data_IF_899259761500
#
_entry.id   IF_899259761500
#
_cell.length_a   1.000
_cell.length_b   1.000
_cell.length_c   1.000
_cell.angle_alpha   90.00
_cell.angle_beta   90.00
_cell.angle_gamma   90.00
#
_symmetry.space_group_name_H-M   'P 1'
#
loop_
_entity.id
_entity.type
_entity.pdbx_description
1 polymer ?
#
# COMPACT_ATOMS: atom_id res chain seq x y z
N UNK A 1 -13.24 41.48 41.27
CA UNK A 1 -12.06 41.39 40.14
C UNK A 1 -11.53 40.75 40.17
N UNK A 2 -12.20 39.61 38.71
CA UNK A 2 -11.87 38.35 38.39
C UNK A 2 -11.08 38.30 37.54
N UNK A 3 -9.99 37.56 37.56
CA UNK A 3 -8.46 37.39 37.13
C UNK A 3 -9.31 36.13 35.57
N UNK A 4 -8.46 36.16 34.58
CA UNK A 4 -8.88 35.28 32.99
C UNK A 4 -7.77 34.21 33.18
N UNK A 5 -8.36 33.10 33.39
CA UNK A 5 -7.18 32.09 33.52
C UNK A 5 -7.18 31.64 32.07
N UNK A 6 -5.69 31.84 31.26
CA UNK A 6 -5.25 31.63 30.23
C UNK A 6 -5.33 29.76 29.87
N UNK A 7 -6.28 29.63 29.51
CA UNK A 7 -6.34 28.35 28.35
C UNK A 7 -5.14 27.82 27.46
N UNK A 8 -4.21 27.02 28.41
CA UNK A 8 -3.18 26.68 27.32
C UNK A 8 -3.61 25.45 26.33
N UNK A 9 -3.41 25.74 24.84
CA UNK A 9 -3.69 23.91 24.12
C UNK A 9 -2.62 23.12 25.00
N UNK A 10 -3.59 22.11 25.04
CA UNK A 10 -2.87 20.92 25.43
C UNK A 10 -2.34 20.63 23.73
N UNK A 11 -0.77 20.75 23.59
CA UNK A 11 -0.35 19.91 22.82
C UNK A 11 0.02 18.33 23.57
N UNK A 12 -0.85 17.53 23.04
CA UNK A 12 -0.62 16.09 23.06
C UNK A 12 0.55 15.99 22.42
N UNK A 13 1.56 15.63 23.37
CA UNK A 13 3.24 15.10 23.10
C UNK A 13 2.80 13.45 22.84
N UNK A 14 2.48 13.03 21.30
CA UNK A 14 1.98 11.26 21.19
C UNK A 14 3.28 10.89 21.63
N UNK A 15 3.66 9.95 23.19
CA UNK A 15 4.55 9.45 22.80
C UNK A 15 5.35 8.36 21.80
N UNK A 16 6.49 8.61 21.27
CA UNK A 16 6.59 7.63 20.11
C UNK A 16 6.62 5.86 20.69
N UNK A 17 5.56 5.51 19.94
CA UNK A 17 5.28 3.80 19.50
C UNK A 17 6.14 3.06 19.95
N UNK A 18 6.22 2.00 20.81
CA UNK A 18 7.84 1.15 21.18
C UNK A 18 7.55 0.04 20.29
N UNK A 19 8.94 0.13 19.68
CA UNK A 19 9.33 -0.29 18.63
C UNK A 19 8.39 -2.30 18.72
N UNK A 20 8.10 -3.37 19.64
CA UNK A 20 7.90 -4.01 19.66
C UNK A 20 6.18 -3.98 19.53
N UNK A 21 5.54 -2.77 19.71
CA UNK A 21 3.91 -2.79 19.64
C UNK A 21 4.04 -2.55 17.79
N UNK A 22 4.79 -1.31 17.50
CA UNK A 22 4.68 -1.75 15.77
C UNK A 22 4.83 -2.98 15.27
N UNK A 23 6.23 -4.04 15.79
CA UNK A 23 6.16 -5.24 15.30
C UNK A 23 5.06 -6.21 15.68
N UNK A 24 4.24 -5.86 16.40
CA UNK A 24 3.05 -6.98 16.61
C UNK A 24 1.85 -6.56 15.60
N UNK A 25 2.15 -5.47 14.61
CA UNK A 25 1.06 -5.37 13.91
C UNK A 25 1.49 -5.95 12.57
N UNK A 26 2.38 -7.07 12.35
CA UNK A 26 2.70 -7.50 11.10
C UNK A 26 2.38 -9.15 11.21
N UNK A 27 1.24 -9.58 10.26
CA UNK A 27 1.51 -10.47 10.25
C UNK A 27 2.16 -11.61 9.66
N UNK A 28 2.37 -12.72 9.97
CA UNK A 28 2.87 -14.13 8.70
C UNK A 28 2.52 -13.85 7.59
N UNK A 29 3.38 -14.50 6.51
CA UNK A 29 2.93 -14.43 5.21
C UNK A 29 4.19 -15.20 4.11
N UNK A 30 3.32 -16.12 3.57
CA UNK A 30 3.55 -17.32 3.24
C UNK A 30 3.83 -17.05 1.60
N UNK A 31 3.25 -16.02 0.83
CA UNK A 31 3.00 -15.76 -0.50
C UNK A 31 1.61 -16.14 -1.09
N UNK A 32 0.36 -16.38 -0.26
CA UNK A 32 -1.21 -16.39 -1.01
C UNK A 32 -0.98 -15.23 -1.13
N UNK A 33 -1.82 -14.93 -2.49
CA UNK A 33 -2.03 -13.90 -3.47
C UNK A 33 -3.14 -13.58 -2.60
N UNK A 34 -4.26 -13.96 -1.74
CA UNK A 34 -5.18 -13.41 -1.16
C UNK A 34 -5.18 -12.76 0.41
N UNK A 35 -3.67 -12.90 0.61
CA UNK A 35 -3.59 -12.44 1.93
C UNK A 35 -2.64 -10.80 1.24
N UNK A 36 -2.01 -10.91 0.47
CA UNK A 36 -1.02 -10.33 0.29
C UNK A 36 -1.15 -8.55 0.01
N UNK A 37 -2.88 -8.36 -0.30
CA UNK A 37 -2.89 -6.89 0.12
C UNK A 37 -3.14 -6.45 2.05
N UNK A 38 -3.73 -7.01 2.63
CA UNK A 38 -3.71 -7.35 4.46
C UNK A 38 -2.13 -6.95 4.25
N UNK A 39 -1.14 -8.10 4.27
CA UNK A 39 -0.24 -7.89 5.02
C UNK A 39 0.89 -6.72 3.87
N UNK A 40 0.55 -6.16 3.08
CA UNK A 40 1.37 -5.15 2.69
C UNK A 40 0.72 -3.92 3.36
N UNK A 41 -0.72 -3.89 3.53
CA UNK A 41 -0.94 -2.59 4.39
C UNK A 41 -0.80 -2.64 5.87
N UNK A 42 -0.51 -3.82 6.37
CA UNK A 42 0.38 -4.01 7.95
C UNK A 42 1.58 -3.02 8.09
N UNK A 43 2.18 -4.01 6.94
CA UNK A 43 3.56 -3.35 7.05
C UNK A 43 3.93 -1.75 6.40
N UNK A 44 2.83 -1.71 6.04
CA UNK A 44 2.65 -0.52 5.34
C UNK A 44 2.47 1.10 6.84
N UNK A 45 1.72 0.39 7.15
CA UNK A 45 1.09 0.68 9.03
C UNK A 45 2.15 0.96 9.70
N UNK A 46 2.86 0.06 10.27
CA UNK A 46 4.12 -0.40 10.84
C UNK A 46 5.47 0.56 9.94
N UNK A 47 5.26 0.84 8.66
CA UNK A 47 6.76 1.31 8.76
C UNK A 47 6.34 3.35 8.45
N UNK A 48 5.36 3.59 8.29
CA UNK A 48 4.41 4.94 8.73
C UNK A 48 4.72 4.86 9.78
N UNK A 49 4.43 3.89 11.07
CA UNK A 49 4.95 4.16 12.27
C UNK A 49 5.87 4.95 12.86
N UNK A 50 7.03 4.49 12.50
CA UNK A 50 8.64 4.18 12.32
C UNK A 50 8.97 4.96 12.06
N UNK A 51 10.01 5.40 12.90
CA UNK A 51 10.99 6.71 12.79
C UNK A 51 11.87 6.03 12.43
N UNK A 52 13.60 7.36 11.60
CA UNK A 52 14.53 6.98 11.64
C UNK A 52 15.08 5.53 11.62
N UNK A 53 16.03 4.75 12.54
CA UNK A 53 16.88 3.35 12.56
C UNK A 53 15.53 2.46 12.74
N UNK A 54 14.28 3.04 13.12
CA UNK A 54 13.59 2.02 13.59
C UNK A 54 12.87 1.27 12.13
N UNK A 55 12.63 2.34 10.98
CA UNK A 55 12.46 1.53 9.82
C UNK A 55 13.92 0.17 9.29
N UNK A 56 14.70 0.45 10.04
CA UNK A 56 16.18 -0.61 9.62
C UNK A 56 15.80 -1.92 9.85
N UNK A 57 15.20 -1.52 11.33
CA UNK A 57 15.26 -2.96 12.14
C UNK A 57 13.68 -3.85 11.94
N UNK A 58 12.55 -2.64 11.51
CA UNK A 58 11.09 -2.95 10.70
C UNK A 58 11.53 -4.07 9.76
N UNK A 59 12.61 -3.48 8.67
CA UNK A 59 12.76 -4.04 7.43
C UNK A 59 13.21 -5.57 7.33
N UNK A 60 14.01 -5.77 8.82
CA UNK A 60 14.54 -6.83 8.81
C UNK A 60 13.50 -7.62 9.55
N UNK A 61 12.60 -7.24 10.70
CA UNK A 61 11.30 -8.03 10.86
C UNK A 61 10.43 -8.36 9.82
N UNK A 62 9.85 -7.69 8.83
CA UNK A 62 9.09 -8.10 8.05
C UNK A 62 10.36 -9.20 7.25
N UNK A 63 11.39 -9.21 6.80
CA UNK A 63 11.80 -10.66 6.40
C UNK A 63 11.44 -11.66 7.25
N UNK A 64 11.88 -11.47 8.37
CA UNK A 64 11.72 -12.30 9.43
C UNK A 64 10.09 -13.39 9.56
N UNK A 65 8.92 -12.32 9.19
CA UNK A 65 7.92 -12.56 8.98
C UNK A 65 7.10 -13.36 7.55
N UNK A 66 8.18 -13.14 6.74
CA UNK A 66 8.17 -14.11 5.64
C UNK A 66 8.05 -15.77 6.20
N UNK A 67 7.40 -16.75 5.36
CA UNK A 67 7.43 -17.68 5.07
C UNK A 67 6.99 -18.57 4.09
N UNK A 68 7.58 -19.65 4.04
CA UNK A 68 7.25 -20.84 2.23
C UNK A 68 8.16 -19.98 1.31
N UNK A 69 7.36 -19.57 0.53
CA UNK A 69 7.76 -19.15 -0.62
C UNK A 69 7.87 -17.74 -1.11
N UNK A 70 7.25 -17.08 -0.14
CA UNK A 70 7.83 -15.86 0.43
C UNK A 70 9.34 -15.51 0.54
N UNK A 71 9.72 -16.06 1.67
CA UNK A 71 10.58 -16.34 2.54
C UNK A 71 12.03 -16.77 1.02
N UNK A 72 11.41 -17.92 0.58
CA UNK A 72 12.22 -18.09 -0.51
C UNK A 72 12.78 -17.25 -1.47
N UNK A 73 11.44 -16.32 -1.89
CA UNK A 73 11.76 -15.13 -2.90
C UNK A 73 12.43 -14.34 -2.25
N UNK A 74 12.61 -13.51 -1.19
CA UNK A 74 13.07 -12.52 -0.49
C UNK A 74 14.33 -13.21 -0.17
N UNK A 75 14.66 -14.15 0.00
CA UNK A 75 16.38 -14.53 0.11
C UNK A 75 17.06 -14.60 -0.87
N UNK A 76 16.39 -14.80 -2.23
CA UNK A 76 17.14 -15.11 -3.55
C UNK A 76 17.61 -13.75 -4.27
N UNK A 77 16.22 -13.18 -3.89
CA UNK A 77 16.61 -11.46 -3.68
C UNK A 77 17.29 -10.77 -3.39
N UNK A 78 17.43 -10.70 -1.98
CA UNK A 78 18.11 -10.14 -0.91
C UNK A 78 17.47 -8.44 -0.89
N UNK A 79 16.36 -8.19 -1.01
CA UNK A 79 16.18 -6.73 -1.12
C UNK A 79 16.35 -5.93 0.36
N UNK A 80 17.12 -5.08 0.41
CA UNK A 80 17.27 -3.78 1.44
C UNK A 80 16.34 -2.95 1.93
N UNK A 81 15.56 -2.61 1.71
CA UNK A 81 14.52 -1.30 1.40
C UNK A 81 13.21 -1.89 2.02
N UNK A 82 12.08 -1.67 2.46
CA UNK A 82 10.40 -2.14 2.27
C UNK A 82 10.24 -1.64 0.96
N UNK A 83 10.19 -1.05 0.38
CA UNK A 83 10.07 -0.46 -1.06
C UNK A 83 10.29 -1.65 -2.04
N UNK A 84 11.56 -1.73 -2.12
CA UNK A 84 11.76 -2.97 -2.91
C UNK A 84 11.07 -4.17 -2.43
N UNK A 85 11.28 -4.81 -0.84
CA UNK A 85 10.11 -5.81 -0.52
C UNK A 85 8.96 -5.79 -1.24
N UNK A 86 8.06 -4.57 -0.83
CA UNK A 86 6.61 -4.09 -1.47
C UNK A 86 6.55 -4.98 -2.67
N UNK A 87 7.77 -3.96 -4.02
CA UNK A 87 7.54 -4.23 -4.93
C UNK A 87 7.92 -5.89 -5.47
N UNK A 88 8.77 -6.49 -5.24
CA UNK A 88 8.97 -7.89 -5.44
C UNK A 88 7.55 -8.78 -5.14
N UNK A 89 7.17 -8.77 -3.51
CA UNK A 89 5.50 -8.97 -3.27
C UNK A 89 4.82 -9.23 -4.40
N UNK A 90 4.35 -7.81 -4.90
CA UNK A 90 3.49 -7.70 -5.13
C UNK A 90 3.37 -7.57 -7.11
N UNK A 91 5.11 -7.87 -7.59
CA UNK A 91 5.25 -8.21 -8.63
C UNK A 91 5.03 -9.71 -9.44
N UNK A 92 5.31 -10.86 -7.46
CA UNK A 92 5.39 -12.02 -7.63
C UNK A 92 4.09 -12.91 -7.83
N UNK A 93 3.36 -12.12 -6.34
CA UNK A 93 2.00 -12.95 -5.59
C UNK A 93 1.12 -12.30 -5.83
N UNK A 94 1.50 -10.41 -6.45
CA UNK A 94 -0.16 -10.29 -6.82
C UNK A 94 -0.81 -10.51 -8.30
N UNK A 95 -2.22 -10.53 -7.87
CA UNK A 95 -3.01 -10.47 -9.01
C UNK A 95 -2.72 -9.48 -10.36
N UNK A 96 -2.55 -10.71 -11.66
CA UNK A 96 -1.98 -9.69 -12.87
C UNK A 96 -3.18 -10.21 -13.76
N UNK A 97 -4.13 -10.67 -13.42
CA UNK A 97 -5.23 -11.26 -14.22
C UNK A 97 -6.19 -9.58 -14.38
N UNK A 98 -6.12 -9.06 -15.58
CA UNK A 98 -7.50 -8.01 -15.83
C UNK A 98 -8.63 -8.61 -15.94
N UNK A 99 -9.45 -7.79 -15.89
CA UNK A 99 -10.77 -7.66 -15.33
C UNK A 99 -11.62 -8.88 -16.20
N UNK A 100 -11.15 -8.72 -17.01
CA UNK A 100 -11.77 -10.00 -18.63
C UNK A 100 -11.54 -11.07 -18.26
N UNK A 101 -10.04 -11.37 -18.19
CA UNK A 101 -9.61 -12.54 -18.21
C UNK A 101 -9.95 -13.31 -16.31
N UNK A 102 -10.62 -12.15 -15.96
CA UNK A 102 -11.16 -12.98 -14.15
C UNK A 102 -12.86 -13.10 -14.51
N UNK A 103 -13.44 -12.51 -15.53
CA UNK A 103 -15.06 -12.60 -16.43
C UNK A 103 -14.86 -14.01 -17.26
N UNK A 104 -13.91 -14.19 -17.57
CA UNK A 104 -14.09 -15.79 -18.26
C UNK A 104 -13.66 -16.74 -17.78
N UNK A 105 -12.54 -16.69 -16.76
CA UNK A 105 -13.25 -17.50 -15.42
C UNK A 105 -13.85 -18.08 -14.71
N UNK A 106 -14.80 -16.70 -14.32
CA UNK A 106 -16.01 -17.09 -13.98
C UNK A 106 -17.15 -17.83 -14.64
N UNK A 107 -17.33 -17.28 -16.10
CA UNK A 107 -18.32 -17.98 -16.81
C UNK A 107 -17.88 -19.14 -17.33
N UNK A 108 -16.57 -19.89 -16.62
CA UNK A 108 -16.20 -21.34 -16.78
C UNK A 108 -16.57 -21.98 -14.90
N UNK A 109 -16.71 -21.66 -14.30
CA UNK A 109 -16.68 -21.95 -13.12
C UNK A 109 -17.83 -22.93 -13.00
N UNK A 110 -17.91 -24.04 -12.64
CA UNK A 110 -18.81 -25.08 -12.11
C UNK A 110 -18.70 -25.96 -10.97
N UNK A 111 -19.33 -26.77 -10.20
CA UNK A 111 -19.31 -27.37 -9.79
C UNK A 111 -18.94 -28.65 -9.79
N UNK A 112 -17.74 -28.91 -9.28
CA UNK A 112 -17.10 -30.32 -9.88
C UNK A 112 -17.47 -31.44 -9.47
N UNK A 113 -17.81 -32.50 -10.08
CA UNK A 113 -18.10 -33.93 -9.52
C UNK A 113 -17.82 -34.37 -8.58
N UNK A 114 -18.36 -34.38 -7.51
CA UNK A 114 -18.11 -35.04 -6.07
C UNK A 114 -17.79 -33.64 -5.26
N UNK A 115 -17.93 -32.48 -5.34
CA UNK A 115 -17.55 -31.44 -4.44
C UNK A 115 -18.73 -30.90 -3.97
N UNK A 116 -18.02 -30.64 -2.10
CA UNK A 116 -19.97 -30.00 -1.80
C UNK A 116 -20.24 -28.81 -2.49
N UNK A 117 -21.24 -28.73 -2.30
CA UNK A 117 -22.01 -27.07 -2.60
C UNK A 117 -21.45 -25.98 -1.36
N UNK A 118 -21.08 -26.25 -0.47
CA UNK A 118 -20.44 -25.47 0.51
C UNK A 118 -18.81 -25.28 -0.22
N UNK A 119 -18.18 -25.86 -0.68
CA UNK A 119 -16.76 -25.97 -1.03
C UNK A 119 -17.05 -25.38 -2.68
N UNK A 120 -17.95 -24.97 -3.27
CA UNK A 120 -18.01 -24.38 -4.51
C UNK A 120 -18.33 -23.51 -4.37
N UNK A 121 -19.41 -22.91 -3.40
CA UNK A 121 -19.96 -21.30 -2.43
C UNK A 121 -18.19 -20.96 -2.24
N UNK A 122 -17.25 -21.51 -1.67
CA UNK A 122 -16.26 -21.19 -0.81
C UNK A 122 -15.48 -20.64 -2.16
N UNK A 123 -15.01 -21.61 -3.05
CA UNK A 123 -14.47 -21.07 -4.80
C UNK A 123 -15.10 -19.72 -5.01
N UNK A 124 -16.31 -19.64 -5.05
CA UNK A 124 -16.98 -18.70 -5.80
C UNK A 124 -16.81 -17.19 -5.15
N UNK A 125 -16.55 -17.05 -3.80
CA UNK A 125 -16.31 -16.18 -2.86
C UNK A 125 -15.01 -15.74 -3.06
N UNK A 126 -14.15 -16.39 -3.17
CA UNK A 126 -12.84 -16.16 -3.57
C UNK A 126 -12.45 -15.91 -4.79
N UNK A 127 -12.84 -15.85 -6.11
CA UNK A 127 -12.91 -15.73 -7.12
C UNK A 127 -13.71 -14.41 -7.28
N UNK A 128 -14.53 -14.29 -6.77
CA UNK A 128 -15.49 -12.69 -6.37
C UNK A 128 -14.55 -11.61 -5.60
N UNK A 129 -13.89 -11.96 -4.52
CA UNK A 129 -12.42 -11.26 -3.84
C UNK A 129 -11.59 -10.48 -4.81
N UNK A 130 -11.36 -11.31 -5.95
CA UNK A 130 -10.15 -11.14 -6.86
C UNK A 130 -10.79 -10.26 -7.40
N UNK A 131 -12.22 -10.03 -8.18
CA UNK A 131 -12.95 -9.04 -9.45
C UNK A 131 -12.83 -7.77 -8.35
N UNK A 132 -13.23 -8.26 -7.05
CA UNK A 132 -13.73 -6.86 -6.23
C UNK A 132 -12.30 -6.13 -6.69
N UNK A 133 -10.98 -6.81 -6.03
CA UNK A 133 -9.66 -5.96 -5.95
C UNK A 133 -9.19 -5.80 -7.38
N UNK A 134 -9.98 -6.37 -8.27
CA UNK A 134 -9.49 -5.81 -10.13
C UNK A 134 -10.38 -4.57 -10.40
N UNK A 135 -11.05 -4.50 -10.11
CA UNK A 135 -12.20 -3.12 -10.25
C UNK A 135 -11.51 -1.99 -9.48
N UNK A 136 -11.51 -2.22 -7.98
CA UNK A 136 -11.24 -0.99 -7.12
C UNK A 136 -9.50 -0.50 -7.41
N UNK A 137 -8.69 -1.73 -7.98
CA UNK A 137 -7.08 -1.32 -8.69
C UNK A 137 -7.69 -0.37 -9.61
N UNK A 138 -8.04 -0.70 -10.70
CA UNK A 138 -8.80 -0.10 -12.33
C UNK A 138 -8.98 1.16 -11.51
N UNK A 139 -9.98 1.60 -10.78
CA UNK A 139 -10.69 2.47 -10.58
C UNK A 139 -9.61 3.59 -9.76
N UNK A 140 -8.55 3.44 -9.05
CA UNK A 140 -7.62 3.99 -8.16
C UNK A 140 -6.91 4.80 -9.41
N UNK A 141 -6.55 3.37 -10.26
CA UNK A 141 -5.71 4.09 -11.60
C UNK A 141 -6.07 5.23 -12.68
N UNK A 142 -7.38 5.03 -12.29
CA UNK A 142 -8.29 6.00 -13.34
C UNK A 142 -8.08 7.75 -12.28
N UNK A 143 -8.37 7.23 -11.20
CA UNK A 143 -8.46 8.44 -9.74
C UNK A 143 -6.63 8.98 -9.98
N UNK A 144 -5.28 8.28 -10.07
CA UNK A 144 -4.45 8.69 -9.98
C UNK A 144 -4.22 9.52 -11.22
N UNK A 145 -4.72 9.31 -12.92
CA UNK A 145 -4.39 9.48 -13.68
C UNK A 145 -5.01 10.87 -14.16
N UNK A 146 -6.12 10.69 -13.85
CA UNK A 146 -7.29 12.34 -13.09
C UNK A 146 -6.22 13.20 -12.62
N UNK A 147 -5.91 12.70 -11.14
CA UNK A 147 -4.97 14.29 -10.29
C UNK A 147 -3.68 14.52 -11.41
N UNK A 148 -3.10 13.71 -12.00
CA UNK A 148 -1.93 13.79 -12.84
C UNK A 148 -2.26 14.99 -13.40
N UNK A 149 -3.33 14.46 -14.39
CA UNK A 149 -3.82 15.72 -15.89
C UNK A 149 -4.13 16.61 -15.10
N UNK A 150 -4.82 16.66 -14.08
CA UNK A 150 -5.27 17.72 -13.55
C UNK A 150 -4.23 18.86 -12.44
N UNK A 151 -2.93 17.89 -11.93
CA UNK A 151 -2.06 18.73 -11.43
C UNK A 151 -1.00 19.54 -13.03
N UNK A 152 -1.26 18.61 -14.22
CA UNK A 152 -0.25 19.25 -15.16
C UNK A 152 -0.68 20.53 -16.11
N UNK A 153 -2.18 20.56 -15.90
CA UNK A 153 -2.87 21.59 -16.30
C UNK A 153 -3.05 23.21 -15.32
N UNK A 154 -2.78 22.80 -13.83
CA UNK A 154 -2.14 24.01 -13.33
C UNK A 154 -1.17 24.69 -13.60
N UNK A 155 -0.32 23.35 -13.81
CA UNK A 155 1.31 23.85 -13.41
C UNK A 155 1.14 24.51 -14.95
N UNK A 156 0.54 24.33 -16.38
CA UNK A 156 0.76 25.12 -17.59
C UNK A 156 0.10 26.10 -17.25
N UNK A 157 -1.25 26.86 -16.87
CA UNK A 157 -2.02 27.99 -15.89
C UNK A 157 -1.23 28.91 -15.39
N UNK A 158 -0.08 28.42 -14.70
CA UNK A 158 0.94 29.41 -13.78
C UNK A 158 2.28 29.48 -14.81
N UNK A 159 2.35 29.12 -15.67
CA UNK A 159 3.48 29.16 -16.62
C UNK A 159 3.28 30.22 -18.20
N UNK A 160 1.98 30.25 -18.77
CA UNK A 160 1.73 30.89 -19.10
C UNK A 160 1.04 32.69 -18.52
N UNK A 161 1.57 32.65 -17.55
CA UNK A 161 1.07 34.37 -17.10
C UNK A 161 2.38 35.31 -17.27
N UNK A 162 2.67 35.65 -18.01
CA UNK A 162 3.48 36.66 -17.85
C UNK A 162 4.01 37.77 -16.55
N UNK A 163 3.57 37.64 -16.03
CA UNK A 163 3.90 38.54 -14.60
C UNK A 163 4.73 37.55 -13.90
N UNK A 164 4.89 36.46 -13.58
CA UNK A 164 5.06 35.08 -12.59
C UNK A 164 6.63 34.66 -12.89
N UNK A 165 6.78 34.89 -13.53
CA UNK A 165 8.82 34.51 -14.31
C UNK A 165 9.36 35.55 -13.57
N UNK A 166 9.32 36.65 -12.54
CA UNK A 166 10.23 36.72 -11.49
C UNK A 166 10.19 36.12 -10.12
N UNK A 167 9.18 35.21 -9.90
CA UNK A 167 8.83 34.58 -8.79
C UNK A 167 10.22 32.86 -8.40
N UNK A 168 9.65 32.89 -9.46
CA UNK A 168 10.15 30.92 -9.45
C UNK A 168 11.56 31.29 -9.22
N UNK A 169 12.06 32.46 -9.99
CA UNK A 169 13.69 31.96 -9.66
C UNK A 169 14.51 31.85 -8.02
N UNK A 170 13.37 32.29 -7.45
CA UNK A 170 13.73 32.49 -6.00
C UNK A 170 13.52 31.35 -4.79
N UNK A 171 12.29 30.57 -5.23
CA UNK A 171 12.03 29.36 -4.96
C UNK A 171 12.89 28.01 -5.20
N UNK A 172 13.64 27.35 -6.66
CA UNK A 172 14.32 26.44 -6.66
C UNK A 172 15.66 26.51 -6.50
N UNK A 173 16.06 27.69 -6.09
CA UNK A 173 17.40 27.74 -4.53
C UNK A 173 17.49 26.59 -3.68
N UNK A 174 15.96 26.40 -2.95
CA UNK A 174 15.91 25.99 -1.77
C UNK A 174 16.02 24.69 -1.72
N UNK A 175 15.85 23.91 -3.01
CA UNK A 175 15.60 22.61 -2.63
C UNK A 175 16.58 21.90 -3.67
N UNK A 176 18.05 22.00 -3.56
CA UNK A 176 19.39 21.19 -4.01
C UNK A 176 19.89 21.82 -2.53
#
# INVERSE_FOLDING_TARGET
MAQPQAHQPHQEIVEPYKLIEIFSIIPDYDGNQINLVTFLNSCKTAYDMAVGNQKVLLTVHIKNKLKGRAAELVNSRNPNTWDEIKNLLENHFGDRRDLTSLIQDLQRMRQLSGESPLTFIARLQTHEAKMHASIHKQQCLLAKHLTHLLTDCMICDVLDDPGCHSLLTSSIRRTV
#
